data_IF_439327197140
#
_entry.id   IF_439327197140
#
_cell.length_a   1.000
_cell.length_b   1.000
_cell.length_c   1.000
_cell.angle_alpha   90.00
_cell.angle_beta   90.00
_cell.angle_gamma   90.00
#
_symmetry.space_group_name_H-M   'P 1'
#
loop_
_entity.id
_entity.type
_entity.pdbx_description
1 polymer ?
#
# COMPACT_ATOMS: atom_id res chain seq x y z
N UNK A 1 34.67 14.10 -25.15
CA UNK A 1 34.03 12.66 -24.54
C UNK A 1 33.99 12.51 -22.99
N UNK A 2 35.08 12.61 -22.29
CA UNK A 2 34.89 12.63 -20.66
C UNK A 2 34.11 13.56 -20.22
N UNK A 3 33.97 14.60 -20.53
CA UNK A 3 33.24 16.10 -20.08
C UNK A 3 31.71 15.55 -20.69
N UNK A 4 31.03 15.15 -21.30
CA UNK A 4 30.01 15.12 -21.93
C UNK A 4 29.33 13.71 -20.96
N UNK A 5 29.67 12.54 -20.75
CA UNK A 5 29.70 11.86 -19.92
C UNK A 5 29.63 12.32 -17.92
N UNK A 6 30.38 12.91 -17.94
CA UNK A 6 30.21 13.09 -16.41
C UNK A 6 28.97 14.57 -16.72
N UNK A 7 28.66 15.07 -17.54
CA UNK A 7 27.39 16.19 -17.32
C UNK A 7 26.19 14.91 -17.46
N UNK A 8 25.84 13.95 -18.14
CA UNK A 8 25.09 13.20 -18.06
C UNK A 8 24.99 12.65 -16.98
N UNK A 9 25.70 11.78 -16.47
CA UNK A 9 25.88 10.79 -14.97
C UNK A 9 25.50 12.66 -13.92
N UNK A 10 25.43 13.49 -13.96
CA UNK A 10 25.96 14.70 -13.12
C UNK A 10 24.00 14.77 -12.85
N UNK A 11 23.56 15.57 -14.21
CA UNK A 11 22.50 15.48 -14.14
C UNK A 11 21.32 14.27 -14.60
N UNK A 12 21.50 13.20 -14.45
CA UNK A 12 20.42 12.48 -13.93
C UNK A 12 20.81 12.09 -12.69
N UNK A 13 21.52 12.33 -12.24
CA UNK A 13 21.66 12.04 -10.50
C UNK A 13 20.85 12.87 -9.99
N UNK A 14 20.96 14.16 -10.20
CA UNK A 14 20.38 15.37 -9.89
C UNK A 14 18.97 15.22 -10.59
N UNK A 15 18.55 14.49 -11.14
CA UNK A 15 17.27 14.41 -11.72
C UNK A 15 16.23 13.21 -10.52
N UNK A 16 17.15 12.59 -10.72
CA UNK A 16 17.06 11.09 -9.83
C UNK A 16 16.97 11.08 -7.68
N UNK A 17 17.81 12.62 -7.34
CA UNK A 17 17.61 13.39 -6.22
C UNK A 17 16.65 14.24 -5.78
N UNK A 18 16.14 14.84 -6.65
CA UNK A 18 14.34 15.25 -7.02
C UNK A 18 13.59 14.07 -6.78
N UNK A 19 13.52 13.51 -5.66
CA UNK A 19 13.08 12.57 -5.26
C UNK A 19 11.03 12.27 -5.75
N UNK A 20 10.51 13.42 -6.15
CA UNK A 20 9.50 13.08 -6.52
C UNK A 20 8.96 11.70 -7.51
N UNK A 21 9.85 11.37 -8.12
CA UNK A 21 9.42 10.28 -9.05
C UNK A 21 8.93 8.93 -7.83
N UNK A 22 9.95 8.75 -7.09
CA UNK A 22 9.97 7.49 -5.94
C UNK A 22 9.11 8.18 -4.99
N UNK A 23 8.92 9.03 -4.67
CA UNK A 23 7.69 9.51 -3.80
C UNK A 23 6.22 9.45 -4.01
N UNK A 24 6.15 9.57 -5.66
CA UNK A 24 4.86 9.43 -6.16
C UNK A 24 4.84 8.08 -6.34
N UNK A 25 5.98 6.83 -6.62
CA UNK A 25 5.56 5.57 -6.63
C UNK A 25 5.55 5.31 -5.18
N UNK A 26 6.16 5.37 -4.15
CA UNK A 26 5.99 5.34 -2.74
C UNK A 26 4.12 5.74 -2.35
N UNK A 27 4.10 6.94 -2.69
CA UNK A 27 2.07 7.22 -2.69
C UNK A 27 1.20 6.11 -2.94
N UNK A 28 1.30 5.84 -4.70
CA UNK A 28 1.28 5.03 -5.16
C UNK A 28 0.81 3.30 -4.58
N UNK A 29 2.05 3.04 -4.12
CA UNK A 29 2.00 1.71 -3.50
C UNK A 29 1.56 1.86 -1.70
N UNK A 30 1.44 2.83 -0.96
CA UNK A 30 0.40 3.31 -0.19
C UNK A 30 -1.02 3.10 0.04
N UNK A 31 -1.45 4.00 -1.43
CA UNK A 31 -2.86 3.82 -1.59
C UNK A 31 -3.51 2.66 -2.59
N UNK A 32 -2.66 1.35 -2.50
CA UNK A 32 -3.37 0.12 -2.70
C UNK A 32 -3.63 -0.90 -1.30
N UNK A 33 -3.09 0.20 0.08
CA UNK A 33 -3.53 -0.82 1.22
C UNK A 33 -5.38 -0.78 1.42
N UNK A 34 -5.62 -2.21 2.15
CA UNK A 34 -6.78 -2.77 1.86
C UNK A 34 -7.69 -1.58 2.42
N UNK A 35 -8.92 -1.02 2.75
CA UNK A 35 -9.61 -0.05 3.48
C UNK A 35 -10.69 -0.62 4.13
N UNK A 36 -10.54 -1.33 5.66
CA UNK A 36 -10.78 -2.37 6.30
C UNK A 36 -11.65 -1.08 7.30
N UNK A 37 -12.90 -1.07 7.49
CA UNK A 37 -13.84 -0.78 8.59
C UNK A 37 -14.64 -1.20 9.18
N UNK A 38 -13.93 -1.28 10.75
CA UNK A 38 -14.75 -2.16 11.98
C UNK A 38 -16.10 -1.85 12.23
N UNK A 39 -17.25 -1.70 11.37
CA UNK A 39 -18.27 -1.03 10.94
C UNK A 39 -18.84 -2.24 9.93
N UNK A 40 -20.21 -2.46 10.17
CA UNK A 40 -21.13 -2.92 9.78
C UNK A 40 -21.77 -1.98 8.50
N UNK A 41 -21.78 -2.49 6.93
CA UNK A 41 -22.18 -1.72 5.69
C UNK A 41 -23.59 -1.71 6.27
N UNK A 42 -24.61 -2.67 6.60
CA UNK A 42 -26.05 -1.64 7.62
C UNK A 42 -25.94 -0.52 8.52
N UNK A 43 -24.61 -0.40 8.81
CA UNK A 43 -25.17 0.65 10.19
C UNK A 43 -25.68 1.85 9.36
N UNK A 44 -26.24 2.53 10.25
CA UNK A 44 -27.23 3.92 9.28
C UNK A 44 -26.50 4.56 8.98
N UNK A 45 -25.19 5.02 9.48
CA UNK A 45 -24.59 6.38 8.71
C UNK A 45 -23.76 6.14 7.63
N UNK A 46 -23.42 4.79 6.98
CA UNK A 46 -23.09 4.51 5.36
C UNK A 46 -23.92 5.88 4.45
N UNK A 47 -25.35 5.85 4.54
CA UNK A 47 -25.86 6.17 3.34
C UNK A 47 -26.11 8.46 3.39
N UNK A 48 -25.04 8.89 4.65
CA UNK A 48 -25.10 10.51 4.16
C UNK A 48 -23.42 10.45 3.01
N UNK A 49 -24.00 10.69 2.04
CA UNK A 49 -23.17 10.89 0.61
C UNK A 49 -21.66 11.44 1.62
N UNK A 50 -20.78 10.95 1.68
CA UNK A 50 -19.40 10.90 1.78
C UNK A 50 -18.74 10.36 1.17
N UNK A 51 -18.69 10.11 -0.02
CA UNK A 51 -17.46 10.51 -0.90
C UNK A 51 -17.23 11.39 -1.96
N UNK A 52 -15.89 12.35 -2.29
CA UNK A 52 -15.08 11.71 -2.23
C UNK A 52 -14.02 13.25 -1.92
N UNK A 53 -13.35 12.60 -0.33
CA UNK A 53 -12.02 13.78 -0.26
C UNK A 53 -10.86 13.06 -0.35
N UNK A 54 -10.70 13.12 -1.50
CA UNK A 54 -9.24 13.14 -2.35
C UNK A 54 -8.74 14.54 -1.02
N UNK A 55 -7.93 14.57 -1.01
CA UNK A 55 -6.52 15.64 -0.80
C UNK A 55 -5.80 14.26 0.66
N UNK A 56 -4.74 13.74 -0.32
CA UNK A 56 -3.69 14.34 -0.63
C UNK A 56 -2.73 13.22 -1.97
N UNK A 57 -4.00 13.51 -3.49
CA UNK A 57 -3.00 12.92 -4.06
C UNK A 57 -3.63 13.88 -5.52
N UNK A 58 -3.39 14.98 -6.49
CA UNK A 58 -3.64 15.01 -7.81
C UNK A 58 -4.88 14.17 -8.17
N UNK A 59 -6.34 13.87 -8.36
CA UNK A 59 -6.49 13.12 -9.41
C UNK A 59 -6.09 13.21 -10.84
N UNK A 60 -5.87 12.33 -10.98
CA UNK A 60 -4.96 11.70 -12.33
C UNK A 60 -6.15 10.29 -12.60
N UNK A 61 -7.16 11.13 -13.54
CA UNK A 61 -7.93 10.19 -14.04
C UNK A 61 -7.76 8.36 -14.15
N UNK A 62 -7.79 7.56 -13.91
CA UNK A 62 -8.07 6.31 -13.73
C UNK A 62 -8.94 5.20 -12.70
N UNK A 63 -9.60 4.16 -12.95
CA UNK A 63 -10.58 3.43 -12.42
C UNK A 63 -10.35 2.21 -11.72
N UNK A 64 -9.74 2.63 -10.57
CA UNK A 64 -9.61 1.68 -9.85
C UNK A 64 -10.54 2.22 -8.55
N UNK A 65 -11.77 1.61 -8.19
CA UNK A 65 -12.62 1.50 -7.24
C UNK A 65 -12.11 1.19 -6.05
N UNK A 66 -11.53 2.09 -4.55
CA UNK A 66 -11.29 1.54 -3.60
C UNK A 66 -12.33 0.51 -3.03
N UNK A 67 -12.14 -1.15 -3.22
CA UNK A 67 -13.04 -1.68 -2.50
C UNK A 67 -13.21 -1.73 -0.99
N UNK A 68 -13.94 -1.09 -0.24
CA UNK A 68 -14.21 -0.77 0.96
C UNK A 68 -14.61 -2.26 1.93
N UNK A 69 -14.03 -2.46 2.61
CA UNK A 69 -13.72 -3.96 3.25
C UNK A 69 -14.90 -3.79 4.29
N UNK A 70 -15.76 -4.12 5.07
CA UNK A 70 -17.00 -4.22 6.04
C UNK A 70 -16.59 -5.66 6.61
N UNK A 71 -17.12 -5.45 8.11
CA UNK A 71 -16.73 -6.79 8.78
C UNK A 71 -17.83 -7.79 8.40
N UNK A 72 -19.04 -7.41 8.02
CA UNK A 72 -20.18 -8.35 7.55
C UNK A 72 -19.75 -8.59 6.28
N UNK A 73 -19.03 -7.83 4.87
CA UNK A 73 -18.22 -8.13 4.11
C UNK A 73 -16.80 -10.13 4.59
N UNK A 74 -16.17 -8.94 5.64
CA UNK A 74 -15.32 -10.25 5.94
C UNK A 74 -16.04 -11.34 6.42
N UNK A 75 -16.90 -11.29 7.25
CA UNK A 75 -17.55 -12.45 7.92
C UNK A 75 -18.30 -13.08 6.87
N UNK A 76 -18.88 -13.07 5.58
CA UNK A 76 -19.50 -13.41 4.54
C UNK A 76 -18.41 -14.17 3.89
N UNK A 77 -17.54 -13.68 3.72
CA UNK A 77 -16.22 -13.94 2.69
C UNK A 77 -15.60 -15.52 3.55
N UNK A 78 -15.50 -15.06 4.90
CA UNK A 78 -15.15 -15.78 5.67
C UNK A 78 -16.22 -17.56 5.88
N UNK A 79 -17.48 -17.19 6.06
CA UNK A 79 -18.65 -18.33 5.28
C UNK A 79 -18.04 -18.90 4.42
N UNK A 80 -18.55 -18.72 3.07
CA UNK A 80 -18.24 -19.00 1.97
C UNK A 80 -16.97 -19.71 1.62
N UNK A 81 -15.35 -19.51 2.23
CA UNK A 81 -14.64 -20.11 2.24
C UNK A 81 -14.66 -21.50 3.55
N UNK A 82 -15.18 -21.74 4.23
CA UNK A 82 -15.84 -22.87 5.17
C UNK A 82 -16.65 -23.56 4.58
N UNK A 83 -17.41 -23.33 3.78
CA UNK A 83 -18.91 -24.11 3.02
C UNK A 83 -17.95 -24.99 2.16
N UNK A 84 -16.83 -24.44 1.37
CA UNK A 84 -15.88 -24.86 0.25
C UNK A 84 -15.09 -26.21 0.65
N UNK A 85 -15.35 -26.56 1.76
CA UNK A 85 -14.29 -27.74 2.17
C UNK A 85 -12.90 -27.54 2.58
N UNK A 86 -13.11 -26.32 2.79
CA UNK A 86 -12.00 -25.72 3.81
C UNK A 86 -11.86 -25.77 5.55
N UNK A 87 -11.48 -27.19 5.52
CA UNK A 87 -12.56 -27.75 7.09
C UNK A 87 -11.20 -26.96 8.34
N UNK A 88 -11.66 -26.22 9.04
CA UNK A 88 -11.58 -25.60 10.23
C UNK A 88 -10.19 -25.45 10.77
N UNK A 89 -9.12 -25.08 9.88
CA UNK A 89 -7.72 -24.56 10.34
C UNK A 89 -7.69 -23.28 9.39
N UNK A 90 -7.22 -22.15 10.01
CA UNK A 90 -6.82 -21.04 9.01
C UNK A 90 -7.47 -20.03 8.55
N UNK A 91 -7.74 -19.13 8.67
CA UNK A 91 -7.69 -17.62 8.42
C UNK A 91 -6.99 -17.26 6.84
N UNK A 92 -6.24 -18.38 6.41
CA UNK A 92 -5.36 -18.21 5.30
C UNK A 92 -5.22 -18.19 3.79
N UNK A 93 -6.55 -19.08 3.41
CA UNK A 93 -7.17 -18.53 2.13
C UNK A 93 -7.66 -17.44 1.71
N UNK A 94 -8.12 -16.67 2.38
CA UNK A 94 -8.67 -15.65 2.47
C UNK A 94 -7.76 -14.25 3.08
N UNK A 95 -6.61 -14.40 3.91
CA UNK A 95 -5.93 -13.47 4.18
C UNK A 95 -4.87 -13.47 2.40
N UNK A 96 -4.82 -14.94 2.02
CA UNK A 96 -3.86 -14.40 0.62
C UNK A 96 -5.22 -13.85 -0.33
N UNK A 97 -5.93 -14.43 -0.31
CA UNK A 97 -6.57 -14.11 -1.39
C UNK A 97 -6.76 -11.86 -1.01
N UNK A 98 -6.79 -11.74 -0.16
CA UNK A 98 -6.94 -10.18 0.05
C UNK A 98 -5.38 -9.46 0.12
N UNK A 99 -4.19 -10.28 0.45
CA UNK A 99 -2.93 -10.29 -0.04
C UNK A 99 -2.94 -9.87 -1.53
N UNK A 100 -3.09 -10.94 -2.13
CA UNK A 100 -3.37 -10.77 -3.57
C UNK A 100 -4.12 -9.40 -4.44
N UNK A 101 -5.17 -9.22 -3.85
CA UNK A 101 -6.18 -8.07 -4.26
C UNK A 101 -4.65 -6.94 -4.46
N UNK A 102 -4.05 -6.31 -3.44
CA UNK A 102 -3.34 -5.41 -3.31
C UNK A 102 -1.86 -5.43 -3.79
N UNK A 103 -1.47 -6.59 -3.71
CA UNK A 103 -0.60 -7.14 -4.65
C UNK A 103 -0.36 -6.78 -6.10
N UNK A 104 -1.26 -7.21 -6.57
CA UNK A 104 -1.72 -7.70 -8.13
C UNK A 104 -1.95 -5.57 -8.02
N UNK A 105 -2.02 -4.68 -7.74
CA UNK A 105 -1.83 -3.63 -7.89
C UNK A 105 -0.81 -3.13 -8.23
N UNK A 106 0.34 -3.14 -7.74
CA UNK A 106 1.54 -3.39 -7.69
C UNK A 106 2.43 -2.91 -9.03
N UNK A 107 2.19 -4.24 -9.72
CA UNK A 107 3.07 -4.24 -10.98
C UNK A 107 2.52 -3.01 -11.47
N UNK A 108 1.17 -2.10 -11.96
CA UNK A 108 1.28 -1.32 -12.15
C UNK A 108 2.01 -0.07 -12.25
N UNK A 109 1.98 0.45 -10.73
CA UNK A 109 2.31 1.04 -9.64
C UNK A 109 4.53 1.48 -10.25
N UNK A 110 4.98 0.26 -10.31
CA UNK A 110 5.89 0.02 -11.09
C UNK A 110 6.54 0.18 -12.50
N UNK A 111 5.38 -0.76 -13.22
CA UNK A 111 5.51 0.15 -14.63
C UNK A 111 5.59 1.45 -14.68
N UNK A 112 4.84 2.06 -13.86
CA UNK A 112 4.77 3.93 -14.32
C UNK A 112 5.89 4.60 -13.56
N UNK A 113 6.27 3.97 -12.48
CA UNK A 113 7.73 4.27 -12.33
C UNK A 113 8.89 4.32 -13.28
N UNK A 114 9.01 3.00 -13.82
CA UNK A 114 10.16 2.74 -14.48
C UNK A 114 9.65 3.63 -16.17
N UNK A 115 8.87 4.12 -16.54
CA UNK A 115 8.38 4.21 -17.19
C UNK A 115 8.75 5.93 -17.41
N UNK A 116 8.45 6.54 -16.31
CA UNK A 116 8.70 8.22 -15.90
C UNK A 116 10.13 8.32 -15.76
N UNK A 117 10.97 7.52 -14.98
CA UNK A 117 12.05 7.57 -14.90
C UNK A 117 12.87 7.28 -16.51
N UNK A 118 12.48 6.63 -17.84
CA UNK A 118 12.97 6.39 -18.72
C UNK A 118 12.77 7.50 -19.73
N UNK A 119 11.70 8.11 -19.66
CA UNK A 119 11.12 9.26 -20.88
C UNK A 119 12.15 10.88 -19.24
N UNK A 120 12.09 10.51 -18.26
CA UNK A 120 13.03 11.77 -17.75
C UNK A 120 14.71 11.32 -18.22
N UNK A 121 15.32 10.45 -18.09
CA UNK A 121 16.83 9.75 -18.65
C UNK A 121 17.03 10.21 -20.27
N UNK A 122 15.69 9.64 -21.31
CA UNK A 122 15.10 10.16 -22.44
C UNK A 122 15.81 11.84 -22.51
N UNK A 123 15.20 12.41 -22.06
CA UNK A 123 14.54 14.37 -21.84
C UNK A 123 16.19 14.86 -22.04
N UNK A 124 16.90 14.03 -20.38
CA UNK A 124 18.23 14.99 -20.44
C UNK A 124 19.10 14.23 -21.45
N UNK A 125 19.34 13.44 -21.87
CA UNK A 125 20.29 12.96 -23.00
C UNK A 125 19.62 14.25 -24.37
N UNK A 126 18.68 13.91 -24.85
CA UNK A 126 17.94 14.83 -25.66
C UNK A 126 18.70 16.33 -25.86
N UNK A 127 18.51 16.72 -24.45
CA UNK A 127 19.49 17.96 -24.00
C UNK A 127 20.62 17.98 -24.25
N UNK A 128 21.47 17.38 -23.43
CA UNK A 128 22.89 17.36 -23.59
C UNK A 128 23.34 16.83 -25.30
N UNK A 129 22.85 16.02 -25.80
CA UNK A 129 23.17 15.47 -27.09
C UNK A 129 23.39 16.94 -28.04
N UNK A 130 22.14 17.86 -27.63
CA UNK A 130 21.41 18.84 -28.06
C UNK A 130 22.85 19.90 -28.30
N UNK A 131 22.95 20.01 -26.73
CA UNK A 131 23.73 20.83 -26.51
C UNK A 131 25.18 20.56 -27.30
N UNK A 132 25.85 19.63 -27.19
CA UNK A 132 26.90 19.13 -27.37
C UNK A 132 27.64 19.22 -28.93
N UNK A 133 26.20 18.66 -29.71
CA UNK A 133 26.18 18.16 -31.13
C UNK A 133 25.89 18.56 -32.20
N UNK A 134 25.01 19.72 -31.95
CA UNK A 134 24.32 20.82 -32.17
C UNK A 134 24.94 20.43 -33.83
N UNK A 135 26.44 20.95 -33.88
CA UNK A 135 26.90 21.38 -34.93
C UNK A 135 27.34 20.11 -35.87
N UNK A 136 27.22 18.79 -35.72
CA UNK A 136 27.29 18.15 -36.46
C UNK A 136 26.28 16.79 -36.66
N UNK A 137 25.11 17.34 -37.50
CA UNK A 137 23.56 16.50 -37.36
C UNK A 137 23.46 15.32 -37.81
N UNK A 138 24.73 14.65 -38.82
CA UNK A 138 24.70 13.49 -38.68
C UNK A 138 25.52 12.57 -37.83
N UNK A 139 26.41 12.91 -37.39
CA UNK A 139 27.43 12.40 -35.75
C UNK A 139 25.78 12.54 -35.05
N UNK A 140 25.46 13.16 -34.74
CA UNK A 140 24.50 13.40 -33.73
C UNK A 140 22.95 12.28 -33.72
N UNK A 141 22.78 12.17 -35.19
CA UNK A 141 22.01 11.43 -35.40
C UNK A 141 22.15 9.77 -35.39
N UNK A 142 23.65 9.83 -35.40
CA UNK A 142 24.12 8.08 -35.88
C UNK A 142 24.07 8.50 -33.58
N UNK A 143 24.40 9.11 -32.95
CA UNK A 143 24.74 8.73 -31.70
C UNK A 143 23.30 8.66 -30.59
N UNK A 144 22.19 8.96 -31.50
CA UNK A 144 21.09 9.36 -30.56
C UNK A 144 20.57 7.92 -31.39
N UNK A 145 20.98 7.35 -32.33
CA UNK A 145 20.33 6.00 -32.44
C UNK A 145 20.84 4.66 -31.45
N UNK A 146 22.10 4.88 -31.39
CA UNK A 146 23.06 3.83 -30.39
C UNK A 146 23.26 4.00 -28.86
N UNK A 147 22.46 5.36 -28.98
CA UNK A 147 22.16 5.36 -27.40
C UNK A 147 20.81 4.96 -26.98
N UNK A 148 19.45 5.34 -27.92
CA UNK A 148 18.22 5.11 -27.58
C UNK A 148 18.39 3.31 -27.47
N UNK A 149 18.93 2.99 -28.78
CA UNK A 149 19.18 1.44 -28.29
C UNK A 149 19.48 0.50 -27.38
N UNK A 150 20.48 1.21 -26.77
CA UNK A 150 20.95 0.70 -25.47
C UNK A 150 20.37 1.30 -24.58
N UNK A 151 19.70 2.26 -24.21
CA UNK A 151 18.75 2.19 -23.31
C UNK A 151 17.10 1.47 -23.06
N UNK A 152 17.21 1.67 -24.29
CA UNK A 152 15.84 0.34 -24.70
C UNK A 152 16.07 -0.82 -24.20
N UNK A 153 17.13 -1.70 -24.41
CA UNK A 153 18.03 -2.48 -24.05
C UNK A 153 17.68 -2.95 -22.43
N UNK A 154 18.63 -1.68 -21.72
CA UNK A 154 18.47 -1.20 -20.22
C UNK A 154 17.20 -1.60 -19.48
N UNK A 155 16.12 -0.45 -20.53
CA UNK A 155 14.68 -0.38 -19.21
C UNK A 155 14.50 -2.03 -19.61
N UNK A 156 14.26 -3.07 -21.02
CA UNK A 156 13.67 -3.98 -20.76
C UNK A 156 14.77 -5.21 -20.02
N UNK A 157 16.02 -5.08 -19.59
CA UNK A 157 16.44 -5.51 -19.13
C UNK A 157 16.06 -5.39 -17.25
N UNK A 158 15.94 -4.37 -17.02
CA UNK A 158 15.00 -3.68 -15.49
C UNK A 158 13.40 -4.35 -15.31
N UNK A 159 12.82 -3.72 -16.36
CA UNK A 159 11.31 -4.49 -16.34
C UNK A 159 11.43 -6.22 -16.27
N UNK A 160 12.05 -6.70 -16.71
CA UNK A 160 12.50 -8.67 -16.06
C UNK A 160 12.85 -8.71 -14.90
N UNK A 161 13.55 -7.65 -14.31
CA UNK A 161 14.16 -8.30 -13.16
C UNK A 161 13.12 -7.78 -11.71
N UNK A 162 12.10 -6.53 -12.19
CA UNK A 162 11.01 -5.97 -11.43
C UNK A 162 9.88 -6.76 -11.88
N UNK A 163 9.71 -7.61 -13.07
CA UNK A 163 8.49 -8.19 -12.94
C UNK A 163 8.08 -10.15 -11.79
N UNK A 164 8.78 -9.73 -11.28
CA UNK A 164 9.04 -10.83 -9.97
C UNK A 164 9.18 -10.57 -8.62
N UNK A 165 9.13 -9.03 -8.95
CA UNK A 165 8.98 -8.38 -7.20
C UNK A 165 7.45 -8.52 -6.17
N UNK A 166 6.67 -8.10 -7.48
CA UNK A 166 4.86 -8.48 -6.42
C UNK A 166 5.38 -10.32 -6.59
N UNK A 167 5.25 -10.97 -7.33
CA UNK A 167 5.41 -12.23 -7.01
C UNK A 167 5.78 -12.68 -5.95
N UNK A 168 6.89 -12.22 -5.46
CA UNK A 168 7.51 -12.63 -4.63
C UNK A 168 6.63 -12.37 -3.08
N UNK A 169 5.82 -11.20 -3.28
CA UNK A 169 4.86 -10.98 -2.13
C UNK A 169 3.42 -11.40 -1.69
N UNK A 170 2.55 -12.56 -3.51
CA UNK A 170 2.04 -13.23 -2.92
C UNK A 170 1.64 -14.34 -2.17
N UNK A 171 2.69 -14.62 -1.67
CA UNK A 171 2.47 -15.64 -0.25
C UNK A 171 3.41 -14.46 1.10
N UNK A 172 2.42 -14.39 2.25
CA UNK A 172 2.67 -13.81 3.23
C UNK A 172 3.61 -14.50 3.73
N UNK A 173 5.01 -14.12 3.76
CA UNK A 173 6.41 -14.22 4.68
C UNK A 173 6.86 -13.09 4.90
N UNK A 174 7.35 -13.71 6.27
CA UNK A 174 8.39 -12.61 6.83
C UNK A 174 9.43 -13.22 7.91
N UNK A 175 10.56 -12.79 7.99
CA UNK A 175 11.70 -13.22 9.25
C UNK A 175 11.36 -11.90 10.15
N UNK A 176 11.30 -10.86 9.79
CA UNK A 176 10.53 -9.53 11.10
C UNK A 176 9.68 -10.37 11.74
N UNK A 177 9.76 -10.89 12.44
CA UNK A 177 8.05 -11.91 12.75
C UNK A 177 7.73 -10.90 14.54
N UNK A 178 8.66 -10.50 15.39
CA UNK A 178 8.79 -9.00 15.95
C UNK A 178 7.82 -8.02 15.90
N UNK A 179 7.96 -7.59 14.41
CA UNK A 179 7.89 -6.54 13.78
C UNK A 179 6.47 -6.72 13.15
N UNK A 180 6.18 -7.79 12.69
CA UNK A 180 4.45 -8.15 12.29
C UNK A 180 3.77 -8.21 13.29
N UNK A 181 4.50 -9.05 14.71
CA UNK A 181 3.03 -9.00 15.76
C UNK A 181 2.93 -7.91 16.45
N UNK A 182 4.02 -6.92 16.45
CA UNK A 182 4.17 -5.73 17.05
C UNK A 182 2.96 -4.92 15.57
N UNK A 183 3.04 -5.01 14.59
CA UNK A 183 2.06 -4.05 13.53
C UNK A 183 0.54 -4.51 13.87
N UNK A 184 -0.15 -5.97 13.68
CA UNK A 184 -0.85 -6.76 14.15
C UNK A 184 -1.64 -6.21 15.26
N UNK A 185 -0.95 -6.05 16.07
CA UNK A 185 -1.51 -5.60 17.48
C UNK A 185 -1.76 -4.13 17.80
N UNK A 186 -0.78 -3.71 16.96
CA UNK A 186 -1.49 -2.10 16.54
C UNK A 186 -2.33 -1.83 15.59
N UNK A 187 -2.44 -2.34 15.05
CA UNK A 187 -4.10 -2.55 14.04
C UNK A 187 -5.54 -3.25 14.64
N UNK A 188 -5.27 -4.22 15.34
CA UNK A 188 -6.30 -4.54 16.31
C UNK A 188 -6.61 -3.97 17.03
N UNK A 189 -5.68 -3.31 18.10
CA UNK A 189 -5.89 -1.87 19.24
C UNK A 189 -6.07 -0.80 18.46
N UNK A 190 -6.12 -0.51 17.11
CA UNK A 190 -7.06 0.52 16.21
C UNK A 190 -8.32 0.28 16.07
N UNK A 191 -8.27 -0.77 15.40
CA UNK A 191 -9.97 -1.29 14.91
C UNK A 191 -11.06 -1.39 15.90
N UNK A 192 -10.59 -2.15 17.43
CA UNK A 192 -10.95 -2.28 18.54
C UNK A 192 -11.88 -1.37 18.88
N UNK A 193 -10.56 -0.09 19.13
CA UNK A 193 -10.91 1.28 19.67
C UNK A 193 -11.78 1.68 18.86
N UNK A 194 -11.63 2.02 17.35
CA UNK A 194 -12.57 2.45 16.50
C UNK A 194 -14.25 1.97 16.35
N UNK A 195 -14.10 0.53 17.27
CA UNK A 195 -15.48 0.19 17.03
C UNK A 195 -16.18 0.38 18.53
N UNK A 196 -15.52 0.65 19.28
CA UNK A 196 -16.19 0.57 20.73
C UNK A 196 -16.43 2.02 20.98
N UNK A 197 -15.78 3.13 19.89
CA UNK A 197 -15.84 4.50 19.93
C UNK A 197 -17.51 4.92 19.41
N UNK A 198 -17.61 3.82 17.90
CA UNK A 198 -18.94 3.75 17.05
C UNK A 198 -20.06 3.21 18.24
N UNK A 199 -19.63 2.67 19.00
CA UNK A 199 -20.94 1.92 19.71
C UNK A 199 -21.34 2.64 21.10
N UNK A 200 -20.08 3.29 21.50
CA UNK A 200 -20.28 4.33 22.64
C UNK A 200 -21.18 5.52 22.37
N UNK A 201 -20.94 6.09 20.96
CA UNK A 201 -21.47 7.30 20.44
C UNK A 201 -21.41 7.03 18.47
N UNK A 202 -22.81 6.25 18.73
CA UNK A 202 -23.30 6.13 17.17
C UNK A 202 -23.76 7.08 16.41
N UNK A 203 -23.66 8.32 16.59
CA UNK A 203 -23.76 9.46 16.12
C UNK A 203 -22.30 10.28 15.65
N UNK A 204 -21.21 9.95 16.45
CA UNK A 204 -19.74 10.72 16.00
C UNK A 204 -19.28 9.99 14.99
N UNK A 205 -18.77 10.42 14.17
CA UNK A 205 -17.70 9.71 13.17
C UNK A 205 -16.24 10.57 12.57
N UNK A 206 -15.21 9.71 12.72
CA UNK A 206 -14.23 10.29 12.27
C UNK A 206 -14.21 10.27 10.58
N UNK A 207 -13.94 11.21 9.90
CA UNK A 207 -13.48 11.20 8.12
C UNK A 207 -12.35 12.17 8.02
N UNK A 208 -11.15 11.33 8.29
CA UNK A 208 -9.84 11.53 8.54
C UNK A 208 -9.69 12.31 9.69
N UNK A 209 -9.70 13.95 10.13
CA UNK A 209 -8.90 14.30 10.86
C UNK A 209 -10.50 15.21 11.25
N UNK A 210 -11.39 15.00 10.75
CA UNK A 210 -12.54 15.63 11.13
C UNK A 210 -13.84 14.74 11.64
N UNK A 211 -14.04 15.44 13.14
CA UNK A 211 -14.92 15.00 13.86
C UNK A 211 -16.63 15.39 13.17
N UNK A 212 -17.68 14.29 12.54
CA UNK A 212 -18.94 15.03 12.18
C UNK A 212 -20.00 14.52 13.76
N UNK A 213 -20.48 15.38 14.08
CA UNK A 213 -21.60 15.02 15.18
C UNK A 213 -23.00 15.07 14.25
N UNK A 214 -23.71 14.16 14.31
CA UNK A 214 -25.02 13.85 13.57
C UNK A 214 -26.24 14.12 14.68
N UNK A 215 -25.94 14.12 15.96
CA UNK A 215 -26.68 14.41 16.65
C UNK A 215 -27.80 15.53 16.65
N UNK A 216 -27.67 16.30 15.84
CA UNK A 216 -28.81 17.41 15.17
C UNK A 216 -29.94 17.34 14.15
N UNK A 217 -29.99 15.40 14.06
CA UNK A 217 -31.32 15.25 12.82
C UNK A 217 -32.00 13.93 13.49
N UNK A 218 -31.43 13.39 14.48
CA UNK A 218 -32.30 12.69 15.07
C UNK A 218 -32.44 12.07 16.36
N UNK A 219 -33.52 13.41 16.83
CA UNK A 219 -33.47 13.04 18.21
C UNK A 219 -34.73 12.07 18.48
N UNK A 220 -34.83 10.70 18.06
CA UNK A 220 -35.98 9.85 18.87
C UNK A 220 -35.19 8.39 18.94
N UNK A 221 -35.02 8.11 20.27
CA UNK A 221 -34.91 6.70 20.38
C UNK A 221 -33.04 6.22 19.98
N UNK A 222 -32.39 5.23 21.13
CA UNK A 222 -31.78 4.82 21.23
C UNK A 222 -31.31 4.92 22.90
N UNK A 223 -31.52 3.65 23.04
CA UNK A 223 -31.71 3.57 24.63
C UNK A 223 -30.02 3.53 25.66
N UNK A 224 -30.72 3.89 26.41
CA UNK A 224 -29.60 3.60 28.49
C UNK A 224 -29.11 2.39 27.89
N UNK A 225 -27.83 2.29 28.27
CA UNK A 225 -27.56 1.35 28.75
C UNK A 225 -28.10 0.78 30.05
N UNK A 226 -28.29 -0.14 30.48
CA UNK A 226 -29.17 -0.65 31.60
C UNK A 226 -27.75 -0.72 33.09
N UNK A 227 -28.00 0.97 33.91
CA UNK A 227 -26.82 0.90 34.74
C UNK A 227 -28.29 0.40 36.01
N UNK A 228 -28.68 -0.89 35.69
CA UNK A 228 -29.70 -1.36 37.07
C UNK A 228 -28.74 -2.71 37.93
N UNK A 229 -28.79 -1.63 38.80
CA UNK A 229 -27.70 -2.32 40.26
C UNK A 229 -28.35 -3.58 40.54
N UNK A 230 -30.00 -3.69 40.32
CA UNK A 230 -30.25 -5.42 40.74
C UNK A 230 -29.57 -6.24 39.93
N UNK A 231 -29.64 -6.12 38.37
CA UNK A 231 -29.16 -7.28 37.62
C UNK A 231 -27.79 -7.46 37.75
N UNK A 232 -26.81 -6.12 38.49
CA UNK A 232 -24.99 -6.76 38.38
C UNK A 232 -25.38 -7.46 39.97
N UNK A 233 -26.53 -7.24 41.04
CA UNK A 233 -25.98 -8.17 42.03
C UNK A 233 -26.44 -9.46 42.10
N UNK A 234 -27.59 -9.63 41.21
CA UNK A 234 -28.17 -11.16 40.76
C UNK A 234 -26.85 -12.28 40.05
N UNK A 235 -26.29 -11.27 39.12
CA UNK A 235 -25.33 -12.05 38.17
C UNK A 235 -24.10 -12.74 39.34
N UNK A 236 -23.42 -11.29 40.28
CA UNK A 236 -22.94 -11.89 41.17
C UNK A 236 -23.09 -13.01 42.07
N UNK A 237 -24.18 -12.98 42.82
CA UNK A 237 -24.56 -14.19 43.55
C UNK A 237 -24.90 -15.34 42.72
N UNK A 238 -24.99 -15.40 41.45
CA UNK A 238 -25.24 -16.68 40.50
C UNK A 238 -23.63 -17.03 40.15
N UNK A 239 -22.60 -16.03 40.24
CA UNK A 239 -21.30 -16.74 40.29
C UNK A 239 -20.72 -17.10 41.46
N UNK A 240 -20.86 -16.33 42.53
CA UNK A 240 -20.61 -17.05 43.75
C UNK A 240 -21.28 -18.74 44.48
N UNK A 241 -22.76 -18.87 43.53
CA UNK A 241 -23.21 -20.30 43.53
C UNK A 241 -22.41 -21.12 42.73
N UNK A 242 -21.57 -20.75 41.67
CA UNK A 242 -20.51 -21.32 40.83
C UNK A 242 -19.19 -21.58 41.03
N UNK A 243 -19.38 -21.21 42.21
CA UNK A 243 -17.69 -21.18 43.57
C UNK A 243 -16.99 -20.34 43.05
N UNK A 244 -17.05 -19.04 42.24
CA UNK A 244 -16.20 -17.79 41.98
C UNK A 244 -16.59 -16.64 43.05
N UNK A 245 -16.16 -16.92 44.25
CA UNK A 245 -16.41 -16.34 45.27
C UNK A 245 -16.24 -14.83 45.58
N UNK A 246 -15.01 -15.05 45.00
CA UNK A 246 -13.96 -13.10 44.99
C UNK A 246 -14.15 -12.49 44.18
N UNK A 247 -15.20 -12.48 42.97
CA UNK A 247 -15.38 -11.48 42.07
C UNK A 247 -16.20 -10.57 42.39
N UNK A 248 -15.68 -9.22 42.20
CA UNK A 248 -16.44 -8.03 42.74
C UNK A 248 -16.77 -7.61 41.51
N UNK A 249 -18.26 -6.33 41.81
CA UNK A 249 -18.47 -5.57 40.77
C UNK A 249 -17.37 -4.66 39.67
N UNK A 250 -16.16 -4.46 39.92
CA UNK A 250 -15.27 -4.53 39.25
C UNK A 250 -14.95 -5.45 38.45
N UNK A 251 -14.71 -6.38 38.74
CA UNK A 251 -14.26 -7.95 38.28
C UNK A 251 -15.29 -7.97 36.55
N UNK A 252 -17.20 -7.79 37.35
CA UNK A 252 -17.57 -8.12 36.18
C UNK A 252 -17.36 -6.76 35.16
N UNK A 253 -17.00 -5.76 35.45
CA UNK A 253 -16.40 -5.11 34.59
C UNK A 253 -15.27 -4.87 33.58
N UNK A 254 -14.88 -6.46 34.09
CA UNK A 254 -13.48 -7.15 33.07
C UNK A 254 -13.81 -8.50 31.82
N UNK A 255 -15.26 -8.65 32.68
CA UNK A 255 -16.19 -9.20 31.47
C UNK A 255 -16.31 -8.43 30.23
N UNK A 256 -15.91 -8.54 28.92
CA UNK A 256 -16.28 -7.76 28.21
C UNK A 256 -16.93 -8.92 27.48
N UNK A 257 -17.98 -8.72 26.91
CA UNK A 257 -19.15 -9.71 25.97
C UNK A 257 -17.86 -9.62 24.59
N UNK A 258 -17.43 -10.74 24.00
CA UNK A 258 -16.70 -11.37 23.02
C UNK A 258 -17.19 -10.66 21.88
N UNK A 259 -16.72 -9.86 20.71
CA UNK A 259 -17.47 -9.39 20.10
C UNK A 259 -17.34 -10.41 18.96
N UNK A 260 -18.50 -10.58 18.12
CA UNK A 260 -19.53 -11.30 17.32
C UNK A 260 -18.55 -11.09 16.03
N UNK A 261 -17.50 -10.34 16.03
CA UNK A 261 -16.43 -10.00 14.67
C UNK A 261 -15.26 -9.82 15.11
N UNK A 262 -14.64 -10.69 16.17
CA UNK A 262 -13.39 -10.16 16.31
C UNK A 262 -12.40 -11.26 15.70
N UNK A 263 -13.07 -12.08 14.86
CA UNK A 263 -11.78 -13.15 14.20
C UNK A 263 -12.28 -12.38 12.91
N UNK A 264 -12.94 -11.66 12.24
CA UNK A 264 -12.90 -10.42 11.39
C UNK A 264 -11.74 -9.09 11.93
N UNK A 265 -11.82 -8.93 12.60
CA UNK A 265 -10.83 -7.45 13.60
C UNK A 265 -9.68 -8.04 13.17
N UNK A 266 -9.13 -9.66 13.80
CA UNK A 266 -7.78 -10.43 13.85
C UNK A 266 -7.15 -10.35 12.36
N UNK A 267 -8.06 -10.99 11.48
CA UNK A 267 -7.89 -10.81 9.58
C UNK A 267 -7.64 -9.40 9.21
N UNK A 268 -8.34 -8.82 9.72
CA UNK A 268 -8.15 -7.16 8.85
C UNK A 268 -6.65 -6.85 9.03
N UNK A 269 -6.56 -7.03 10.51
CA UNK A 269 -5.36 -6.55 11.50
C UNK A 269 -3.96 -7.28 10.83
N UNK A 270 -4.08 -8.45 10.47
CA UNK A 270 -3.34 -9.47 9.91
C UNK A 270 -2.74 -9.32 8.29
N UNK A 271 -3.88 -9.13 7.61
CA UNK A 271 -3.36 -8.20 6.37
C UNK A 271 -2.62 -6.90 6.27
N UNK A 272 -3.03 -5.56 7.06
CA UNK A 272 -2.94 -4.68 6.92
C UNK A 272 -1.23 -4.74 7.92
N UNK A 273 -1.26 -5.41 8.99
CA UNK A 273 0.24 -5.51 9.67
C UNK A 273 1.44 -6.16 8.35
N UNK A 274 0.71 -7.45 7.34
CA UNK A 274 1.12 -7.70 6.22
C UNK A 274 2.00 -6.71 5.37
N UNK A 275 0.46 -6.00 5.09
CA UNK A 275 0.90 -4.58 3.63
C UNK A 275 1.90 -3.98 4.05
N UNK A 276 2.12 -3.73 5.81
CA UNK A 276 2.85 -2.35 5.85
C UNK A 276 4.31 -3.02 6.30
N UNK A 277 4.50 -4.45 6.32
CA UNK A 277 6.11 -5.15 5.98
C UNK A 277 6.31 -4.83 4.56
N UNK A 278 5.24 -5.65 3.79
CA UNK A 278 5.71 -5.94 2.37
C UNK A 278 5.42 -4.47 1.05
N UNK A 279 4.94 -3.82 1.58
CA UNK A 279 5.00 -2.44 1.09
C UNK A 279 6.72 -1.53 1.25
N UNK A 280 6.38 -1.46 2.57
CA UNK A 280 8.15 -0.71 2.80
C UNK A 280 9.51 -1.83 2.33
N UNK A 281 9.40 -3.15 1.85
CA UNK A 281 9.91 -3.71 1.00
C UNK A 281 9.82 -3.09 -0.81
N UNK A 282 8.94 -3.29 -1.07
CA UNK A 282 8.77 -2.94 -2.25
C UNK A 282 8.93 -1.12 -2.78
N UNK A 283 8.61 -0.55 -1.39
CA UNK A 283 9.09 0.76 -1.58
C UNK A 283 10.92 0.77 -1.95
N UNK A 284 11.65 0.08 -1.34
CA UNK A 284 12.71 0.29 -1.40
C UNK A 284 13.51 -0.53 -2.19
N UNK A 285 13.01 -1.71 -2.48
CA UNK A 285 14.02 -2.56 -3.69
C UNK A 285 13.76 -2.54 -4.89
N UNK A 286 12.42 -1.62 -5.07
CA UNK A 286 12.13 -1.10 -6.72
C UNK A 286 12.90 0.21 -7.09
N UNK A 287 13.47 1.50 -6.27
CA UNK A 287 14.01 2.20 -6.47
C UNK A 287 15.49 1.52 -6.88
N UNK A 288 16.20 0.41 -5.39
CA UNK A 288 17.34 -0.17 -5.46
C UNK A 288 17.32 -0.80 -7.03
N UNK A 289 16.86 -1.95 -7.86
CA UNK A 289 16.56 -2.59 -8.91
C UNK A 289 16.52 -1.68 -10.06
N UNK A 290 16.12 -0.53 -10.09
CA UNK A 290 16.31 1.02 -10.79
C UNK A 290 17.77 1.24 -10.93
N UNK A 291 18.01 1.48 -9.79
CA UNK A 291 19.39 2.54 -9.84
C UNK A 291 20.18 1.51 -10.11
N UNK A 292 20.39 0.28 -9.95
CA UNK A 292 21.69 -0.80 -10.30
C UNK A 292 21.47 -1.12 -11.51
N UNK A 293 20.10 -1.82 -12.50
CA UNK A 293 20.07 -2.50 -13.39
C UNK A 293 19.60 -1.78 -14.43
N UNK A 294 19.28 -0.34 -14.72
CA UNK A 294 19.36 0.58 -15.50
C UNK A 294 20.04 1.26 -15.60
N UNK A 295 19.98 2.48 -14.44
CA UNK A 295 21.05 3.41 -14.51
C UNK A 295 21.82 3.53 -14.57
N UNK A 296 22.64 2.88 -13.39
CA UNK A 296 24.13 2.25 -13.36
C UNK A 296 24.63 1.33 -14.83
N UNK A 297 23.62 0.31 -15.03
CA UNK A 297 24.25 0.02 -15.86
C UNK A 297 24.48 0.86 -17.37
N UNK A 298 23.45 1.83 -17.72
CA UNK A 298 23.34 2.83 -18.68
C UNK A 298 24.73 3.62 -18.99
N UNK A 299 24.75 3.97 -17.66
CA UNK A 299 25.66 5.25 -17.44
C UNK A 299 26.90 4.60 -17.30
N UNK A 300 27.31 3.38 -17.10
CA UNK A 300 28.65 2.17 -17.52
C UNK A 300 28.77 1.92 -18.92
N UNK A 301 27.70 1.99 -19.12
CA UNK A 301 27.90 1.84 -20.97
C UNK A 301 28.11 3.12 -21.89
N UNK A 302 27.79 4.40 -21.07
CA UNK A 302 28.07 5.43 -22.13
C UNK A 302 29.02 5.64 -22.70
N UNK A 303 29.90 5.31 -22.06
CA UNK A 303 31.50 5.85 -22.52
C UNK A 303 31.88 4.41 -23.74
N UNK A 304 31.75 3.75 -23.58
CA UNK A 304 31.87 2.95 -24.52
C UNK A 304 30.94 2.70 -25.95
N UNK A 305 29.78 3.23 -25.54
CA UNK A 305 28.69 3.63 -26.85
C UNK A 305 29.13 4.51 -27.63
N UNK A 306 29.52 5.67 -27.03
CA UNK A 306 30.14 6.93 -27.45
C UNK A 306 31.58 6.71 -28.66
N UNK A 307 32.34 6.01 -28.05
CA UNK A 307 33.53 5.18 -28.52
C UNK A 307 32.96 4.52 -30.14
N UNK A 308 32.08 3.72 -30.00
CA UNK A 308 31.44 2.94 -31.15
C UNK A 308 30.84 3.87 -31.74
N UNK A 309 29.95 4.75 -31.50
CA UNK A 309 29.58 5.97 -32.54
C UNK A 309 31.07 6.61 -33.18
N UNK A 310 31.79 7.07 -32.36
CA UNK A 310 33.33 8.05 -33.44
C UNK A 310 34.17 6.74 -34.58
N UNK A 311 34.29 5.57 -33.73
CA UNK A 311 34.78 4.32 -34.62
C UNK A 311 34.58 3.85 -36.27
N UNK A 312 33.00 4.57 -36.38
CA UNK A 312 31.88 4.16 -37.48
C UNK A 312 31.89 5.57 -37.80
N UNK A 313 31.99 6.54 -37.41
CA UNK A 313 32.33 7.70 -38.52
C UNK A 313 33.53 7.74 -39.47
N UNK A 314 34.60 7.42 -38.66
CA UNK A 314 35.91 7.29 -38.99
C UNK A 314 35.99 6.68 -40.47
N UNK A 315 35.19 5.53 -40.61
CA UNK A 315 35.17 4.65 -41.67
C UNK A 315 34.11 4.74 -42.61
N UNK A 316 34.33 5.56 -43.60
CA UNK A 316 33.49 6.03 -44.65
C UNK A 316 33.39 4.81 -45.85
N UNK A 317 32.00 4.48 -45.67
CA UNK A 317 31.86 3.26 -47.31
C UNK A 317 31.86 3.97 -48.25
#
# INVERSE_FOLDING_TARGET
MSKFSTEVVAQVNSTLAAKDIYTQFKSGIMSTAPDFRPYLSSDPQIGINVFPIAQSAPSVNGPDNVQILYLDHLKDLRQKAAVNGLSNFQSHPIQLALINAFVGKWQRHILDCVEKIHLGVCAILNSVLSAHFNQYPELLCRIRMILYEDIERCKTGVLQKLASVPKMETVPFTQNTWQLSSLREQWLQHYVNERAERMVNPWICLIGDVVHDTRTQVMDQASTAPSDPILASNVLAGLQQLGYGDLTLADLRRLKVSDDYKEELELAADVRGYFDIASGRVIDFVPIIINHHYLSEFLDNLNFTLVKADIHHITPQ
#
